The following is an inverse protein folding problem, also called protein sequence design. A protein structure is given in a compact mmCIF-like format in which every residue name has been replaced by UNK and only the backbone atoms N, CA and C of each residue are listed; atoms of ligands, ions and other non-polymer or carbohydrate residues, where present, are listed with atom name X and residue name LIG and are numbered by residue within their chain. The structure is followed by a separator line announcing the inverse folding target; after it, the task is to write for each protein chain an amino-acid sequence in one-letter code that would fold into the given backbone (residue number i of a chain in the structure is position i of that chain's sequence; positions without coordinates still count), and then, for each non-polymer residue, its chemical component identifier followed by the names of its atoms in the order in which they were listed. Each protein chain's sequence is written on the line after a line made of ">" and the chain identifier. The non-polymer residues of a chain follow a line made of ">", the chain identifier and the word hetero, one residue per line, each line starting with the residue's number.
data_IF_653625932491
#
_entry.id   IF_653625932491
#
_cell.length_a   1.000
_cell.length_b   1.000
_cell.length_c   1.000
_cell.angle_alpha   90.00
_cell.angle_beta   90.00
_cell.angle_gamma   90.00
#
_symmetry.space_group_name_H-M   'P 1'
#
loop_
_entity.id
_entity.type
_entity.pdbx_description
1 polymer ?
#
# COMPACT_ATOMS: atom_id res chain seq x y z
N UNK A 1 14.26 -18.30 3.04
CA UNK A 1 13.66 -17.22 2.47
C UNK A 1 14.55 -16.47 1.69
N UNK A 2 13.59 -16.49 0.24
CA UNK A 2 14.30 -15.09 -0.74
C UNK A 2 15.07 -14.39 -0.07
N UNK A 3 16.23 -14.01 -0.38
CA UNK A 3 17.01 -12.86 0.25
C UNK A 3 16.64 -12.01 -0.97
N UNK A 4 15.74 -11.47 -1.49
CA UNK A 4 15.20 -10.46 -2.78
C UNK A 4 15.38 -8.92 -2.34
N UNK A 5 16.66 -8.41 -2.12
CA UNK A 5 16.60 -6.94 -2.00
C UNK A 5 16.15 -6.07 -2.88
N UNK A 6 15.51 -6.51 -3.96
CA UNK A 6 15.26 -5.68 -5.10
C UNK A 6 14.24 -6.49 -5.66
N UNK A 7 13.23 -5.33 -5.53
CA UNK A 7 11.84 -6.07 -6.93
C UNK A 7 12.15 -5.14 -7.56
N UNK A 8 11.57 -5.86 -8.88
CA UNK A 8 11.39 -5.11 -10.10
C UNK A 8 9.58 -5.33 -10.50
N UNK A 9 8.75 -4.34 -10.92
CA UNK A 9 8.03 -3.70 -10.95
C UNK A 9 7.62 -3.67 -12.46
N UNK A 10 7.23 -4.26 -13.20
CA UNK A 10 6.55 -3.78 -15.05
C UNK A 10 5.46 -3.37 -14.31
N UNK A 11 5.42 -1.73 -15.24
CA UNK A 11 4.54 -0.79 -14.62
C UNK A 11 3.76 -0.97 -16.38
N UNK A 12 3.93 -1.77 -16.91
CA UNK A 12 3.03 -1.70 -18.13
C UNK A 12 1.54 -2.75 -17.91
N UNK A 13 1.73 -3.17 -16.60
CA UNK A 13 0.25 -4.08 -16.52
C UNK A 13 -0.73 -3.32 -15.33
N UNK A 14 -0.38 -2.08 -15.07
CA UNK A 14 -0.94 -1.15 -14.06
C UNK A 14 -1.70 -0.15 -15.22
N UNK A 15 -2.20 0.70 -14.70
CA UNK A 15 -3.15 1.97 -15.62
C UNK A 15 -2.54 3.05 -14.47
N UNK A 16 -2.82 2.84 -13.11
CA UNK A 16 -2.38 4.01 -12.29
C UNK A 16 -1.13 3.24 -11.11
N UNK A 17 -0.30 3.48 -10.93
CA UNK A 17 0.97 3.54 -9.52
C UNK A 17 0.62 4.75 -8.83
N UNK A 18 0.54 4.34 -7.51
CA UNK A 18 0.55 5.68 -6.53
C UNK A 18 1.46 4.82 -5.11
N UNK A 19 2.04 5.74 -5.00
CA UNK A 19 2.69 5.03 -3.50
C UNK A 19 2.35 6.46 -2.20
N UNK A 20 2.32 5.93 -1.15
CA UNK A 20 2.24 6.06 0.15
C UNK A 20 2.81 5.69 0.65
N UNK A 21 2.98 6.81 1.82
CA UNK A 21 4.48 7.04 3.22
C UNK A 21 3.49 6.33 4.17
N UNK A 22 4.48 6.23 4.98
CA UNK A 22 4.11 5.52 6.33
C UNK A 22 2.55 5.66 6.91
N UNK A 23 1.78 4.49 7.11
CA UNK A 23 0.86 4.53 6.96
C UNK A 23 0.38 4.26 8.97
N UNK A 24 1.14 3.65 10.00
CA UNK A 24 1.54 3.39 11.32
C UNK A 24 0.38 3.11 11.77
N UNK A 25 -0.30 2.13 11.34
CA UNK A 25 -2.02 1.36 11.59
C UNK A 25 -2.94 2.48 11.44
N UNK A 26 -2.89 3.35 11.16
CA UNK A 26 -3.96 4.45 10.53
C UNK A 26 -4.69 4.03 9.11
N UNK A 27 -5.61 2.70 9.63
CA UNK A 27 -5.91 2.09 8.43
C UNK A 27 -6.99 2.65 8.02
N UNK A 28 -7.90 3.52 8.20
CA UNK A 28 -8.89 4.12 8.23
C UNK A 28 -8.61 5.58 7.17
N UNK A 29 -7.52 6.09 7.32
CA UNK A 29 -7.16 6.88 6.30
C UNK A 29 -6.98 6.51 4.77
N UNK A 30 -6.48 5.42 4.80
CA UNK A 30 -6.10 4.41 3.52
C UNK A 30 -6.84 4.52 2.79
N UNK A 31 -8.20 3.47 2.66
CA UNK A 31 -9.26 3.53 1.98
C UNK A 31 -10.14 4.87 1.70
N UNK A 32 -9.94 6.06 2.58
CA UNK A 32 -10.79 6.82 2.34
C UNK A 32 -9.97 8.00 1.51
N UNK A 33 -8.82 7.81 1.13
CA UNK A 33 -7.53 8.29 0.28
C UNK A 33 -8.03 7.77 -1.26
N UNK A 34 -8.13 6.40 -0.67
CA UNK A 34 -7.79 5.97 -2.35
C UNK A 34 -9.31 5.81 -2.76
N UNK A 35 -10.59 6.14 -2.28
CA UNK A 35 -11.39 6.38 -2.32
C UNK A 35 -11.60 7.98 -3.14
N UNK A 36 -11.10 8.77 -2.70
CA UNK A 36 -11.28 10.20 -3.38
C UNK A 36 -10.57 9.60 -4.82
N UNK A 37 -9.18 9.06 -4.98
CA UNK A 37 -8.31 8.72 -5.94
C UNK A 37 -8.89 8.23 -7.04
N UNK A 38 -10.20 6.82 -6.84
CA UNK A 38 -11.10 6.35 -7.67
C UNK A 38 -10.03 5.38 -7.96
N UNK A 39 -9.68 4.39 -7.35
CA UNK A 39 -8.49 3.76 -7.07
C UNK A 39 -9.58 2.39 -6.91
N UNK A 40 -8.93 1.18 -8.55
CA UNK A 40 -9.09 -0.02 -8.76
C UNK A 40 -8.19 -0.95 -8.37
N UNK A 41 -8.29 -1.58 -7.57
CA UNK A 41 -7.77 -2.69 -7.37
C UNK A 41 -6.86 -3.18 -8.65
N UNK A 42 -7.96 -4.03 -9.53
CA UNK A 42 -7.89 -5.17 -10.47
C UNK A 42 -6.94 -4.53 -11.07
N UNK A 43 -6.83 -2.96 -11.37
CA UNK A 43 -5.91 -2.06 -12.54
C UNK A 43 -4.92 -1.66 -11.88
N UNK A 44 -5.12 -1.30 -10.87
CA UNK A 44 -4.18 -0.14 -10.13
C UNK A 44 -3.15 -0.73 -9.31
N UNK A 45 -2.07 -0.52 -8.61
CA UNK A 45 -1.07 -0.85 -7.89
C UNK A 45 -0.77 0.55 -6.99
N UNK A 46 -0.99 0.18 -5.27
CA UNK A 46 -0.53 1.08 -4.54
C UNK A 46 0.91 0.14 -3.98
N UNK A 47 1.75 0.86 -4.17
CA UNK A 47 3.15 1.09 -3.16
C UNK A 47 3.27 1.71 -2.18
N UNK A 48 3.88 0.70 -0.72
CA UNK A 48 4.14 1.46 0.59
C UNK A 48 5.56 1.03 0.74
N UNK A 49 6.11 2.56 1.31
CA UNK A 49 7.58 2.68 1.47
C UNK A 49 8.21 2.13 2.96
N UNK A 50 6.85 1.73 3.39
CA UNK A 50 7.49 0.86 4.95
C UNK A 50 6.63 1.75 5.95
N UNK A 51 6.82 1.35 7.20
CA UNK A 51 6.20 2.26 8.46
C UNK A 51 4.99 1.96 8.53
N UNK A 52 4.35 0.85 7.78
CA UNK A 52 3.06 0.24 7.50
C UNK A 52 2.20 0.38 9.38
N UNK A 53 2.82 -0.57 10.06
CA UNK A 53 2.41 -0.63 11.62
C UNK A 53 3.38 -0.20 12.63
N UNK A 54 3.12 -0.32 13.77
CA UNK A 54 3.23 0.50 15.19
C UNK A 54 2.33 1.44 15.16
N UNK A 55 2.41 2.47 16.54
CA UNK A 55 1.73 3.41 16.68
C UNK A 55 0.23 3.45 16.73
N UNK A 56 -0.57 3.00 15.83
CA UNK A 56 -1.59 3.71 15.64
C UNK A 56 -2.60 2.33 15.53
N UNK A 57 -3.90 2.72 16.22
CA UNK A 57 -4.91 1.60 16.72
C UNK A 57 -5.20 0.15 15.86
N UNK A 58 -4.88 0.48 14.49
CA UNK A 58 -5.20 -0.72 13.35
C UNK A 58 -3.89 -1.64 12.68
N UNK A 59 -3.06 -1.54 13.33
CA UNK A 59 -1.80 -2.38 12.84
C UNK A 59 -1.87 -3.51 12.56
N UNK A 60 -2.79 -4.52 12.73
CA UNK A 60 -3.39 -5.77 11.86
C UNK A 60 -4.04 -5.86 11.05
N UNK A 61 -5.15 -4.53 10.51
CA UNK A 61 -5.69 -4.51 10.02
C UNK A 61 -4.54 -3.53 8.15
N UNK A 62 -4.00 -3.20 8.85
CA UNK A 62 -2.73 -2.49 7.77
C UNK A 62 -1.97 -3.59 7.20
N UNK A 63 -1.57 -4.59 8.23
CA UNK A 63 -0.63 -5.88 7.57
C UNK A 63 -1.37 -6.83 7.27
N UNK A 64 -2.58 -6.87 7.11
CA UNK A 64 -3.77 -7.95 6.03
C UNK A 64 -3.56 -7.21 4.77
N UNK A 65 -2.64 -5.74 4.61
CA UNK A 65 -2.78 -5.66 3.46
C UNK A 65 -1.40 -6.17 2.15
N UNK A 66 -0.49 -6.30 2.73
CA UNK A 66 0.79 -7.25 2.55
C UNK A 66 0.52 -8.65 2.20
#
# INVERSE_FOLDING_TARGET
>A
MPSTRYQKINAHHYRHIWVVGDIHGEYQLLPSRLHQLSFYPETNLLISTGDNIDRGPKSLNVLRLL
#
